data_IF_103620265028
#
_entry.id   IF_103620265028
#
_cell.length_a   1.000
_cell.length_b   1.000
_cell.length_c   1.000
_cell.angle_alpha   90.00
_cell.angle_beta   90.00
_cell.angle_gamma   90.00
#
_symmetry.space_group_name_H-M   'P 1'
#
loop_
_entity.id
_entity.type
_entity.pdbx_description
1 polymer ?
#
# COMPACT_ATOMS: atom_id res chain seq x y z
N UNK A 1 -40.99 18.34 51.85
CA UNK A 1 -41.93 18.53 52.84
C UNK A 1 -42.75 19.89 52.25
N UNK A 2 -44.22 19.81 51.71
CA UNK A 2 -45.29 20.09 51.05
C UNK A 2 -44.91 20.60 49.80
N UNK A 3 -46.01 21.13 48.63
CA UNK A 3 -47.56 20.45 48.91
C UNK A 3 -47.21 20.86 47.03
N UNK A 4 -48.14 20.54 45.93
CA UNK A 4 -49.45 20.97 45.61
C UNK A 4 -50.08 19.60 44.31
N UNK A 5 -50.72 18.80 44.94
CA UNK A 5 -52.53 19.01 45.00
C UNK A 5 -53.08 18.97 42.95
N UNK A 6 -53.33 17.60 42.60
CA UNK A 6 -53.95 17.31 41.50
C UNK A 6 -55.59 17.37 41.84
N UNK A 7 -56.50 18.01 40.59
CA UNK A 7 -57.48 18.26 40.88
C UNK A 7 -58.76 16.99 40.29
N UNK A 8 -59.85 16.82 40.66
CA UNK A 8 -60.74 15.51 40.69
C UNK A 8 -61.93 15.60 39.31
N UNK A 9 -61.98 14.25 39.21
CA UNK A 9 -63.11 13.91 38.64
C UNK A 9 -64.63 14.03 39.05
N UNK A 10 -65.47 14.09 38.20
CA UNK A 10 -66.86 13.58 38.87
C UNK A 10 -67.56 12.79 37.90
N UNK A 11 -68.00 11.66 38.67
CA UNK A 11 -68.71 10.54 38.26
C UNK A 11 -70.34 10.88 38.48
N UNK A 12 -71.23 10.55 37.67
CA UNK A 12 -72.05 9.18 37.72
C UNK A 12 -73.37 8.35 36.34
N UNK A 13 -73.09 7.36 36.36
CA UNK A 13 -74.01 6.48 36.14
C UNK A 13 -75.23 6.75 35.51
N UNK A 14 -76.16 5.61 34.70
CA UNK A 14 -76.54 4.35 34.58
C UNK A 14 -77.69 3.78 34.15
N UNK A 15 -76.98 3.03 31.91
CA UNK A 15 -77.60 1.77 32.19
C UNK A 15 -79.45 1.15 31.97
N UNK A 16 -79.60 0.97 31.35
CA UNK A 16 -79.59 -0.62 30.78
C UNK A 16 -80.01 -1.07 29.46
N UNK A 17 -79.86 -1.32 28.49
CA UNK A 17 -80.20 -2.78 27.50
C UNK A 17 -81.28 -3.47 27.11
N UNK A 18 -81.48 -3.31 25.93
CA UNK A 18 -82.42 -5.18 25.65
C UNK A 18 -83.41 -4.61 24.59
N UNK A 19 -83.91 -5.55 23.53
CA UNK A 19 -83.14 -6.11 22.40
C UNK A 19 -84.59 -7.08 21.48
N UNK A 20 -83.83 -7.47 20.63
CA UNK A 20 -84.79 -7.64 19.34
C UNK A 20 -85.43 -7.21 18.47
N UNK A 21 -86.18 -7.68 17.13
CA UNK A 21 -85.28 -8.44 16.06
C UNK A 21 -86.44 -8.67 15.26
N UNK A 22 -86.26 -8.59 13.54
CA UNK A 22 -85.97 -9.16 12.31
C UNK A 22 -87.70 -9.45 11.85
N UNK A 23 -87.87 -8.47 11.23
CA UNK A 23 -88.53 -8.75 9.77
C UNK A 23 -89.10 -8.13 8.33
N UNK A 24 -88.81 -8.33 7.75
CA UNK A 24 -88.60 -8.14 5.89
C UNK A 24 -89.72 -7.54 5.77
N UNK A 25 -89.77 -6.32 4.59
CA UNK A 25 -90.49 -5.91 3.94
C UNK A 25 -90.16 -5.08 2.23
N UNK A 26 -89.93 -5.99 1.55
CA UNK A 26 -89.93 -5.39 0.24
C UNK A 26 -90.45 -4.51 -0.60
N UNK A 27 -90.73 -3.64 -1.04
CA UNK A 27 -91.30 -2.98 -1.97
C UNK A 27 -90.79 -2.65 -3.66
N UNK A 28 -91.25 -3.43 -4.19
CA UNK A 28 -90.70 -3.19 -5.91
C UNK A 28 -90.97 -2.25 -6.86
N UNK A 29 -90.39 -1.43 -7.42
CA UNK A 29 -90.21 -1.20 -8.72
C UNK A 29 -90.81 0.65 -8.59
N UNK A 30 -89.95 1.03 -9.23
CA UNK A 30 -89.93 2.27 -10.04
C UNK A 30 -88.82 2.63 -10.52
N UNK A 31 -87.55 2.16 -11.43
CA UNK A 31 -86.80 2.65 -12.27
C UNK A 31 -87.21 2.88 -13.33
N UNK A 32 -87.62 4.31 -13.78
CA UNK A 32 -87.30 4.94 -14.93
C UNK A 32 -86.54 5.10 -15.50
N UNK A 33 -85.91 5.04 -16.70
CA UNK A 33 -84.82 4.71 -17.41
C UNK A 33 -83.91 5.90 -17.81
N UNK A 34 -83.30 6.21 -17.09
CA UNK A 34 -82.34 7.52 -17.54
C UNK A 34 -81.08 6.56 -18.60
N UNK A 35 -80.78 7.39 -19.83
CA UNK A 35 -80.14 6.41 -20.55
C UNK A 35 -78.64 6.18 -20.02
N UNK A 36 -78.26 4.97 -20.30
CA UNK A 36 -76.85 4.21 -19.79
C UNK A 36 -75.79 5.06 -20.81
N UNK A 37 -75.05 6.97 -19.75
CA UNK A 37 -73.97 7.36 -20.32
C UNK A 37 -73.33 6.11 -20.21
N UNK A 38 -72.49 5.99 -21.12
CA UNK A 38 -71.77 4.98 -21.44
C UNK A 38 -70.36 5.43 -20.47
N UNK A 39 -69.72 4.73 -19.58
CA UNK A 39 -68.63 4.86 -18.99
C UNK A 39 -67.41 4.26 -19.77
N UNK A 40 -67.26 5.42 -20.45
CA UNK A 40 -64.97 5.27 -21.19
C UNK A 40 -64.57 5.49 -19.64
N UNK A 41 -63.91 4.12 -19.24
CA UNK A 41 -63.25 4.18 -18.28
C UNK A 41 -61.42 3.93 -19.26
N UNK A 42 -60.60 5.36 -18.70
CA UNK A 42 -59.31 5.29 -19.08
C UNK A 42 -58.38 4.53 -17.75
N UNK A 43 -57.39 3.56 -17.86
CA UNK A 43 -56.29 3.13 -17.25
C UNK A 43 -55.42 3.23 -17.26
N UNK A 44 -54.57 4.00 -16.84
CA UNK A 44 -53.31 4.46 -16.52
C UNK A 44 -52.33 3.14 -16.08
N UNK A 45 -51.13 2.71 -16.62
CA UNK A 45 -50.37 1.98 -16.00
C UNK A 45 -48.95 2.02 -15.24
N UNK A 46 -49.04 3.40 -15.66
CA UNK A 46 -47.68 3.72 -14.50
C UNK A 46 -48.37 5.01 -13.25
N UNK A 47 -49.70 4.75 -13.35
CA UNK A 47 -50.11 5.92 -12.21
C UNK A 47 -50.66 7.52 -12.31
N UNK A 48 -50.83 7.67 -14.02
CA UNK A 48 -50.96 8.71 -14.12
C UNK A 48 -50.18 9.78 -14.96
N UNK A 49 -49.18 10.74 -14.27
CA UNK A 49 -48.23 11.62 -15.03
C UNK A 49 -47.06 11.60 -14.45
N UNK A 50 -46.65 10.42 -15.04
CA UNK A 50 -45.14 9.57 -14.48
C UNK A 50 -43.77 9.53 -15.56
N UNK A 51 -43.47 10.87 -15.89
CA UNK A 51 -42.49 10.98 -16.69
C UNK A 51 -41.12 9.87 -16.89
N UNK A 52 -41.17 9.00 -15.67
CA UNK A 52 -39.49 7.87 -15.31
C UNK A 52 -40.15 6.58 -15.50
N UNK A 53 -41.35 6.50 -15.49
CA UNK A 53 -41.69 5.36 -16.14
C UNK A 53 -42.50 5.09 -17.48
N UNK A 54 -42.31 4.12 -17.97
CA UNK A 54 -42.94 3.93 -19.09
C UNK A 54 -44.43 3.43 -18.86
N UNK A 55 -45.75 4.29 -19.19
CA UNK A 55 -46.91 3.93 -19.35
C UNK A 55 -47.43 3.63 -20.12
N UNK A 56 -48.89 3.44 -20.22
CA UNK A 56 -49.94 3.43 -21.40
C UNK A 56 -51.17 3.96 -20.53
N UNK A 57 -51.62 4.44 -21.00
CA UNK A 57 -53.24 4.98 -20.89
C UNK A 57 -54.17 4.44 -22.06
N UNK A 58 -55.03 2.96 -21.30
CA UNK A 58 -55.69 2.43 -22.35
C UNK A 58 -57.09 2.86 -21.67
N UNK A 59 -57.92 3.24 -23.16
CA UNK A 59 -59.59 3.16 -23.20
C UNK A 59 -60.11 1.99 -23.72
N UNK A 60 -61.41 1.44 -22.71
CA UNK A 60 -61.99 0.60 -23.42
C UNK A 60 -63.55 0.92 -24.05
N UNK A 61 -63.69 1.20 -25.11
CA UNK A 61 -64.96 1.16 -25.51
C UNK A 61 -66.16 0.39 -25.56
N UNK A 62 -67.84 0.85 -25.66
CA UNK A 62 -68.67 -0.31 -25.21
C UNK A 62 -68.76 -1.53 -26.32
N UNK A 63 -67.69 -1.14 -27.25
CA UNK A 63 -67.93 -2.69 -28.21
C UNK A 63 -66.73 -3.76 -27.53
N UNK A 64 -66.45 -3.50 -26.79
CA UNK A 64 -65.11 -4.17 -26.20
C UNK A 64 -64.04 -3.88 -26.89
N UNK A 65 -63.74 -3.26 -27.74
CA UNK A 65 -62.62 -2.52 -28.34
C UNK A 65 -61.73 -1.50 -27.76
N UNK A 66 -60.48 -2.35 -27.61
CA UNK A 66 -58.99 -0.93 -26.89
C UNK A 66 -58.68 -0.39 -27.41
N UNK A 67 -58.13 0.91 -26.77
CA UNK A 67 -57.15 1.67 -27.91
C UNK A 67 -56.35 1.90 -26.31
N UNK A 68 -55.25 2.16 -26.81
CA UNK A 68 -53.85 2.32 -25.89
C UNK A 68 -52.99 3.25 -26.74
N UNK A 69 -52.50 3.73 -25.89
CA UNK A 69 -51.45 5.10 -26.22
C UNK A 69 -50.09 5.06 -25.02
N UNK A 70 -48.88 4.45 -25.54
CA UNK A 70 -48.00 4.32 -24.68
C UNK A 70 -47.05 5.58 -24.70
N UNK A 71 -46.14 5.54 -23.70
CA UNK A 71 -45.02 6.91 -23.57
C UNK A 71 -44.18 6.31 -24.62
N UNK A 72 -43.48 7.47 -25.36
CA UNK A 72 -42.63 7.36 -26.13
C UNK A 72 -41.89 8.37 -26.24
N UNK A 73 -40.42 8.32 -26.67
CA UNK A 73 -39.35 9.31 -26.48
C UNK A 73 -39.96 10.25 -28.08
N UNK A 74 -40.71 10.97 -28.05
CA UNK A 74 -40.48 11.96 -29.65
C UNK A 74 -38.92 12.39 -30.09
N UNK A 75 -38.58 12.36 -29.04
CA UNK A 75 -37.06 12.85 -29.71
C UNK A 75 -35.86 12.10 -28.60
N UNK A 76 -34.39 12.18 -28.29
CA UNK A 76 -33.44 11.66 -27.49
C UNK A 76 -34.13 12.55 -26.05
N UNK A 77 -34.33 13.96 -25.68
CA UNK A 77 -34.74 14.64 -24.94
C UNK A 77 -35.86 15.33 -24.66
N UNK A 78 -37.07 14.69 -25.18
CA UNK A 78 -37.97 15.06 -25.17
C UNK A 78 -39.15 13.78 -25.01
N UNK A 79 -39.96 13.60 -24.21
CA UNK A 79 -40.64 12.40 -23.58
C UNK A 79 -42.22 12.64 -24.11
N UNK A 80 -42.90 12.28 -25.05
CA UNK A 80 -44.66 12.22 -24.83
C UNK A 80 -45.35 11.08 -24.26
N UNK A 81 -45.51 12.04 -22.94
CA UNK A 81 -46.35 11.48 -21.99
C UNK A 81 -48.14 11.06 -22.23
N UNK A 82 -47.98 9.66 -22.28
CA UNK A 82 -49.57 9.48 -22.30
C UNK A 82 -50.24 9.22 -21.20
N UNK A 83 -51.32 10.01 -20.42
CA UNK A 83 -51.94 9.89 -19.23
C UNK A 83 -53.56 9.79 -19.17
N UNK A 84 -54.30 9.23 -18.23
CA UNK A 84 -55.37 9.33 -18.28
C UNK A 84 -56.06 10.48 -17.77
N UNK A 85 -56.14 11.39 -18.21
CA UNK A 85 -57.08 12.97 -17.96
C UNK A 85 -58.82 12.58 -17.95
N UNK A 86 -59.12 12.69 -16.45
CA UNK A 86 -60.34 11.90 -16.08
C UNK A 86 -60.88 10.54 -16.94
N UNK A 87 -61.20 10.82 -17.93
CA UNK A 87 -61.64 9.21 -18.43
C UNK A 87 -61.24 9.42 -20.05
N UNK A 88 -60.55 9.81 -20.37
CA UNK A 88 -60.10 10.22 -21.67
C UNK A 88 -58.38 9.84 -21.48
N UNK A 89 -57.86 9.31 -22.47
CA UNK A 89 -56.25 9.68 -22.86
C UNK A 89 -55.62 11.10 -22.72
N UNK A 90 -54.94 11.81 -22.68
CA UNK A 90 -54.74 12.69 -23.08
C UNK A 90 -52.98 12.74 -22.87
N UNK A 91 -52.18 13.77 -24.18
CA UNK A 91 -50.43 13.64 -23.76
C UNK A 91 -50.27 15.23 -23.40
N UNK A 92 -49.15 15.04 -23.07
CA UNK A 92 -48.14 16.08 -22.97
C UNK A 92 -46.45 15.96 -23.21
N UNK A 93 -46.10 17.23 -23.66
CA UNK A 93 -44.62 16.33 -23.89
C UNK A 93 -43.48 17.37 -22.94
N UNK A 94 -43.09 16.57 -22.20
CA UNK A 94 -42.02 16.79 -20.98
C UNK A 94 -40.28 16.31 -21.94
N UNK A 95 -39.94 17.66 -21.12
CA UNK A 95 -38.11 17.86 -21.23
C UNK A 95 -37.87 17.22 -20.66
N UNK A 96 -36.79 16.09 -21.11
CA UNK A 96 -36.04 15.35 -20.00
C UNK A 96 -34.80 15.49 -19.94
N UNK A 97 -34.34 16.43 -18.83
CA UNK A 97 -32.72 16.84 -19.16
C UNK A 97 -31.94 15.83 -19.02
N UNK A 98 -31.86 14.34 -18.57
CA UNK A 98 -31.09 13.73 -18.92
C UNK A 98 -30.93 12.79 -20.14
N UNK A 99 -32.10 12.94 -20.96
CA UNK A 99 -32.51 12.37 -22.06
C UNK A 99 -33.54 11.64 -21.91
N UNK A 100 -34.04 11.03 -22.69
CA UNK A 100 -35.96 10.08 -23.10
C UNK A 100 -34.86 8.78 -23.74
N UNK A 101 -35.38 7.70 -22.98
CA UNK A 101 -34.72 6.53 -23.82
C UNK A 101 -36.22 5.26 -23.42
N UNK A 102 -36.45 4.73 -23.69
CA UNK A 102 -37.66 3.99 -24.26
C UNK A 102 -38.90 4.02 -23.51
N UNK A 103 -39.32 5.26 -23.63
CA UNK A 103 -40.60 5.79 -23.46
C UNK A 103 -40.35 6.37 -22.24
N UNK A 104 -38.98 6.77 -21.41
CA UNK A 104 -39.26 7.38 -20.01
C UNK A 104 -38.09 7.71 -20.06
N UNK A 105 -38.20 9.30 -19.16
CA UNK A 105 -37.09 10.24 -18.77
C UNK A 105 -36.11 9.57 -18.16
N UNK A 106 -34.52 9.54 -18.67
CA UNK A 106 -33.68 9.05 -18.02
C UNK A 106 -33.43 9.88 -16.17
N UNK A 107 -33.31 8.92 -15.30
CA UNK A 107 -33.02 9.49 -14.27
C UNK A 107 -30.95 9.82 -14.10
N UNK A 108 -30.72 10.63 -13.45
CA UNK A 108 -29.24 11.15 -12.94
C UNK A 108 -28.83 9.98 -12.30
N UNK A 109 -27.80 9.15 -12.64
CA UNK A 109 -27.13 7.92 -11.94
C UNK A 109 -26.24 8.84 -10.69
N UNK A 110 -26.21 8.08 -9.67
CA UNK A 110 -25.78 8.58 -8.45
C UNK A 110 -24.21 9.11 -8.72
N UNK A 111 -23.77 9.63 -8.73
CA UNK A 111 -22.29 10.21 -8.67
C UNK A 111 -21.53 10.35 -7.28
N UNK A 112 -20.65 10.56 -6.62
CA UNK A 112 -20.33 10.56 -5.68
C UNK A 112 -18.25 11.25 -5.90
N UNK A 113 -18.29 12.44 -4.83
CA UNK A 113 -16.76 13.03 -6.04
C UNK A 113 -16.07 12.13 -4.72
N UNK A 114 -15.75 12.19 -3.52
CA UNK A 114 -14.66 11.12 -3.10
C UNK A 114 -14.70 9.79 -2.49
N UNK A 115 -16.07 8.80 -3.58
CA UNK A 115 -15.78 7.52 -3.97
C UNK A 115 -16.38 7.14 -2.38
N UNK A 116 -17.67 7.44 -2.37
CA UNK A 116 -18.85 6.39 -1.18
C UNK A 116 -18.57 6.93 0.10
N UNK A 117 -17.94 6.52 1.08
CA UNK A 117 -17.71 6.70 2.89
C UNK A 117 -17.05 7.40 3.23
N UNK A 118 -16.55 8.31 2.74
CA UNK A 118 -14.86 9.15 3.16
C UNK A 118 -15.25 10.59 3.96
N UNK A 119 -15.13 10.45 4.91
CA UNK A 119 -15.36 10.84 6.22
C UNK A 119 -14.45 12.07 5.95
N UNK A 120 -13.13 12.30 5.84
CA UNK A 120 -11.93 12.79 5.66
C UNK A 120 -11.52 13.63 4.34
N UNK A 121 -12.55 13.68 3.42
CA UNK A 121 -12.75 14.56 1.88
C UNK A 121 -14.01 14.91 1.84
N UNK A 122 -13.81 16.41 1.97
CA UNK A 122 -15.15 16.66 1.61
C UNK A 122 -16.31 16.69 0.62
N UNK A 123 -16.71 16.46 0.08
CA UNK A 123 -17.55 15.23 -1.22
C UNK A 123 -18.86 16.13 -1.49
N UNK A 124 -19.49 15.45 -2.28
CA UNK A 124 -20.61 16.27 -2.64
C UNK A 124 -20.90 14.96 -4.07
N UNK A 125 -22.02 14.65 -3.45
CA UNK A 125 -23.09 13.66 -3.90
C UNK A 125 -24.70 14.17 -5.05
N UNK A 126 -24.47 13.67 -6.33
CA UNK A 126 -25.50 13.99 -7.08
C UNK A 126 -25.91 12.67 -7.36
N UNK A 127 -27.50 13.02 -7.64
CA UNK A 127 -28.45 11.84 -7.72
C UNK A 127 -29.75 11.94 -8.34
N UNK A 128 -30.74 10.60 -8.31
CA UNK A 128 -31.91 10.32 -8.52
C UNK A 128 -32.79 10.42 -7.78
N UNK A 129 -32.83 10.86 -6.46
CA UNK A 129 -34.00 11.24 -5.44
C UNK A 129 -33.64 12.89 -5.13
N UNK A 130 -32.25 13.58 -5.11
CA UNK A 130 -32.84 14.86 -4.74
C UNK A 130 -32.09 16.05 -6.26
N UNK A 131 -32.98 16.55 -6.68
CA UNK A 131 -32.91 17.53 -7.83
C UNK A 131 -31.95 18.50 -7.29
N UNK A 132 -30.68 18.69 -6.42
CA UNK A 132 -29.69 19.45 -5.99
C UNK A 132 -28.24 18.85 -5.78
N UNK A 133 -27.20 19.10 -5.59
CA UNK A 133 -26.18 18.90 -4.79
C UNK A 133 -26.09 18.35 -3.45
N UNK A 134 -26.17 16.88 -2.44
CA UNK A 134 -25.02 17.01 -1.16
C UNK A 134 -24.74 17.47 -0.87
N UNK A 135 -24.39 18.03 -0.17
CA UNK A 135 -22.45 18.36 0.13
C UNK A 135 -22.09 18.05 1.51
N UNK A 136 -20.91 17.45 1.79
CA UNK A 136 -20.64 16.69 2.90
C UNK A 136 -20.44 17.70 4.36
N UNK A 137 -20.81 17.56 5.47
CA UNK A 137 -20.79 19.35 6.26
C UNK A 137 -20.75 18.36 7.84
N UNK A 138 -20.53 19.48 8.33
CA UNK A 138 -20.29 19.15 10.33
C UNK A 138 -21.06 19.29 10.86
N UNK A 139 -21.74 18.29 11.90
CA UNK A 139 -22.85 18.57 12.68
C UNK A 139 -22.08 18.54 14.39
N UNK A 140 -23.31 18.85 14.99
CA UNK A 140 -22.86 19.19 16.54
C UNK A 140 -21.62 19.74 16.94
N UNK A 141 -21.61 21.04 16.58
CA UNK A 141 -20.42 21.23 17.18
C UNK A 141 -19.36 21.17 16.50
N UNK A 142 -19.53 20.73 14.86
CA UNK A 142 -17.85 19.95 14.38
C UNK A 142 -17.11 19.10 15.52
N UNK A 143 -18.49 18.11 15.85
CA UNK A 143 -17.83 16.44 16.65
C UNK A 143 -18.30 15.28 15.48
N UNK A 144 -18.87 15.90 14.51
CA UNK A 144 -19.53 14.47 13.44
C UNK A 144 -19.21 15.54 11.90
N UNK A 145 -18.45 14.56 11.48
CA UNK A 145 -19.20 14.51 9.43
C UNK A 145 -20.38 14.07 9.65
N UNK A 146 -20.97 14.87 8.58
CA UNK A 146 -22.49 14.05 7.80
C UNK A 146 -21.37 13.82 5.98
N UNK A 147 -21.52 12.26 6.03
CA UNK A 147 -21.43 12.14 4.74
C UNK A 147 -22.19 11.19 3.93
N UNK A 148 -22.63 12.37 2.77
CA UNK A 148 -23.57 12.06 1.52
C UNK A 148 -22.50 11.13 0.56
N UNK A 149 -23.51 9.70 0.12
CA UNK A 149 -22.83 9.03 -0.69
C UNK A 149 -23.67 7.84 -1.36
N UNK A 150 -23.22 7.60 -2.41
CA UNK A 150 -23.76 6.63 -3.25
C UNK A 150 -23.80 5.26 -2.58
N UNK A 151 -25.32 4.87 -2.28
CA UNK A 151 -25.20 3.39 -1.86
C UNK A 151 -24.95 2.55 -2.66
N UNK A 152 -25.14 1.30 -2.91
CA UNK A 152 -25.43 -0.07 -3.51
C UNK A 152 -26.30 0.09 -4.94
N UNK A 153 -27.32 0.79 -3.93
CA UNK A 153 -28.90 0.31 -4.57
C UNK A 153 -29.00 1.72 -5.90
N UNK A 154 -27.78 2.33 -5.83
CA UNK A 154 -27.92 3.60 -6.67
C UNK A 154 -28.60 4.90 -6.51
N UNK A 155 -28.51 5.06 -4.98
CA UNK A 155 -29.37 5.93 -4.62
C UNK A 155 -28.35 6.94 -3.38
N UNK A 156 -28.96 8.35 -3.74
CA UNK A 156 -28.25 8.78 -2.03
C UNK A 156 -28.49 8.53 -0.88
N UNK A 157 -27.35 8.41 -0.39
CA UNK A 157 -27.09 8.34 1.23
C UNK A 157 -26.92 8.82 1.99
N UNK A 158 -27.17 9.09 3.60
CA UNK A 158 -25.59 9.40 4.68
C UNK A 158 -25.95 8.43 5.60
N UNK A 159 -24.67 9.24 5.76
CA UNK A 159 -23.90 8.36 7.57
C UNK A 159 -23.35 9.33 8.15
N UNK A 160 -23.34 9.29 9.46
CA UNK A 160 -23.09 10.35 10.63
C UNK A 160 -21.78 8.97 10.98
N UNK A 161 -20.23 10.17 11.35
CA UNK A 161 -19.15 9.46 11.71
C UNK A 161 -18.59 10.59 13.11
N UNK A 162 -18.04 10.13 13.73
CA UNK A 162 -17.49 10.71 14.82
C UNK A 162 -16.09 11.30 14.61
N UNK A 163 -15.83 12.77 14.74
CA UNK A 163 -15.40 12.90 14.40
C UNK A 163 -14.06 13.23 15.74
N UNK A 164 -12.52 12.14 15.85
CA UNK A 164 -12.08 12.47 17.11
C UNK A 164 -11.35 13.78 17.23
N UNK A 165 -10.45 14.29 16.07
CA UNK A 165 -10.37 15.87 16.00
C UNK A 165 -11.48 16.84 15.87
N UNK A 166 -12.36 16.41 15.69
CA UNK A 166 -13.64 17.54 15.31
C UNK A 166 -13.59 17.56 13.54
N UNK A 167 -14.55 18.18 13.31
CA UNK A 167 -14.82 18.43 11.88
C UNK A 167 -15.06 19.89 11.39
N UNK A 168 -14.21 20.46 10.48
CA UNK A 168 -14.14 21.09 9.08
C UNK A 168 -14.25 20.72 8.10
N UNK A 169 -15.30 21.94 7.69
CA UNK A 169 -15.56 22.02 6.09
C UNK A 169 -15.99 20.70 5.36
N UNK A 170 -17.06 20.15 5.76
CA UNK A 170 -17.55 18.74 5.63
C UNK A 170 -17.06 17.85 6.12
N UNK A 171 -15.44 17.92 6.37
CA UNK A 171 -14.60 16.69 6.28
C UNK A 171 -14.02 16.50 7.93
N UNK A 172 -14.07 14.91 8.64
CA UNK A 172 -13.69 15.14 9.81
C UNK A 172 -11.62 15.73 9.32
N UNK A 173 -11.65 16.60 10.74
CA UNK A 173 -9.68 16.93 10.57
C UNK A 173 -9.14 14.92 10.83
N UNK A 174 -8.44 15.45 10.16
CA UNK A 174 -7.14 13.89 10.40
C UNK A 174 -6.75 13.86 11.67
N UNK A 175 -6.63 12.66 12.06
CA UNK A 175 -5.53 13.00 13.28
C UNK A 175 -4.54 13.57 13.60
N UNK A 176 -4.03 14.53 13.81
CA UNK A 176 -2.27 15.03 13.61
C UNK A 176 -1.51 13.71 13.89
N UNK A 177 -0.86 13.06 12.71
CA UNK A 177 -0.08 12.14 13.35
C UNK A 177 1.58 12.31 12.65
N UNK A 178 2.39 11.85 13.96
CA UNK A 178 3.94 11.93 12.32
C UNK A 178 4.00 10.85 11.80
N UNK A 179 4.65 11.39 10.93
CA UNK A 179 4.71 10.73 9.35
C UNK A 179 6.33 10.43 9.01
N UNK A 180 7.16 9.61 9.29
CA UNK A 180 8.51 9.31 9.40
C UNK A 180 8.32 8.44 8.02
N UNK A 181 9.73 9.50 7.48
CA UNK A 181 10.22 8.67 6.34
C UNK A 181 11.71 8.74 6.66
N UNK A 182 12.46 7.84 5.00
CA UNK A 182 13.89 7.77 5.09
C UNK A 182 14.02 8.88 3.74
N UNK A 183 14.41 10.66 4.57
CA UNK A 183 14.94 11.98 4.32
C UNK A 183 16.17 11.40 2.68
N UNK A 184 16.91 10.39 3.57
CA UNK A 184 17.99 10.21 2.44
C UNK A 184 18.64 8.89 2.48
N UNK A 185 18.99 8.01 1.81
CA UNK A 185 19.97 7.25 1.81
C UNK A 185 20.61 7.03 0.78
N UNK A 186 22.57 6.82 1.14
CA UNK A 186 23.51 7.25 -0.02
C UNK A 186 24.52 6.55 0.82
N UNK A 187 25.56 6.37 0.12
CA UNK A 187 26.77 5.92 0.39
C UNK A 187 27.69 6.88 0.26
N UNK A 188 29.32 6.16 0.52
CA UNK A 188 30.39 6.65 0.82
C UNK A 188 30.95 7.01 -1.13
N UNK A 189 30.46 5.96 -1.90
CA UNK A 189 31.03 5.31 -3.44
C UNK A 189 29.85 4.89 -4.37
N UNK A 190 29.96 5.65 -5.58
CA UNK A 190 28.79 5.04 -6.60
C UNK A 190 29.03 3.46 -6.73
N UNK A 191 30.36 3.12 -6.56
CA UNK A 191 30.51 1.69 -7.50
C UNK A 191 32.09 1.40 -6.45
N UNK A 192 31.74 -0.15 -5.93
CA UNK A 192 32.72 -0.70 -4.82
C UNK A 192 33.15 -1.84 -5.62
N UNK A 193 34.45 -2.33 -5.46
CA UNK A 193 35.09 -3.49 -5.83
C UNK A 193 34.92 -4.80 -4.81
N UNK A 194 34.62 -6.07 -5.08
CA UNK A 194 34.50 -7.33 -3.64
C UNK A 194 35.83 -7.06 -3.01
N UNK A 195 35.07 -7.44 -1.59
CA UNK A 195 36.20 -7.01 -0.11
C UNK A 195 35.95 -5.11 0.27
N UNK A 196 35.48 -4.64 -0.38
CA UNK A 196 35.56 -3.49 -0.24
C UNK A 196 34.43 -3.12 1.22
N UNK A 197 35.36 -1.86 1.71
CA UNK A 197 33.83 -2.04 3.53
C UNK A 197 32.83 -0.72 2.52
N UNK A 198 31.73 -0.64 2.87
CA UNK A 198 30.84 0.43 2.55
C UNK A 198 30.00 0.90 3.43
N UNK A 199 30.42 2.24 3.26
CA UNK A 199 29.89 3.15 4.06
C UNK A 199 28.05 3.63 3.61
N UNK A 200 27.48 3.84 4.67
CA UNK A 200 25.69 3.55 4.35
C UNK A 200 25.60 5.39 5.34
N UNK A 201 25.11 6.26 4.48
CA UNK A 201 24.41 7.40 5.41
C UNK A 201 23.11 7.24 5.43
N UNK A 202 22.21 7.49 5.99
CA UNK A 202 20.71 7.63 6.51
C UNK A 202 20.23 8.69 7.15
N UNK A 203 19.23 9.33 6.72
CA UNK A 203 19.05 10.64 7.01
C UNK A 203 17.33 10.63 7.96
N UNK A 204 16.66 10.52 8.68
CA UNK A 204 15.21 10.54 8.88
C UNK A 204 14.30 11.60 9.23
N UNK A 205 13.33 12.00 8.65
CA UNK A 205 12.66 13.24 8.92
C UNK A 205 11.11 12.58 8.77
N UNK A 206 10.24 13.75 10.05
CA UNK A 206 9.23 13.91 10.27
C UNK A 206 8.55 14.57 9.52
N UNK A 207 7.83 14.32 8.25
CA UNK A 207 7.05 14.76 7.59
C UNK A 207 5.64 15.38 8.06
N UNK A 208 5.28 14.42 9.21
CA UNK A 208 3.75 14.51 9.50
C UNK A 208 3.64 15.84 10.41
N UNK A 209 2.69 16.33 11.22
CA UNK A 209 2.08 16.83 12.16
C UNK A 209 2.01 17.01 13.87
N UNK A 210 2.71 15.43 13.96
CA UNK A 210 2.99 15.36 15.50
C UNK A 210 4.49 14.87 15.50
N UNK A 211 4.82 15.13 16.79
CA UNK A 211 6.37 14.65 17.12
C UNK A 211 6.14 13.05 17.45
N UNK A 212 7.11 12.71 16.61
CA UNK A 212 7.34 10.89 16.52
C UNK A 212 8.03 11.07 17.69
N UNK A 213 7.66 9.91 18.37
CA UNK A 213 8.18 9.22 20.12
C UNK A 213 9.36 8.23 19.77
N UNK A 214 9.52 7.28 20.49
CA UNK A 214 10.64 6.81 20.13
C UNK A 214 10.33 5.42 19.65
N UNK A 215 11.22 5.20 18.58
CA UNK A 215 11.37 3.62 17.53
C UNK A 215 12.10 3.22 16.57
N UNK A 216 12.44 2.27 16.09
CA UNK A 216 13.43 1.50 15.89
C UNK A 216 13.81 1.55 14.02
N UNK A 217 14.75 2.19 13.73
CA UNK A 217 15.28 2.04 12.00
C UNK A 217 16.20 0.53 11.76
N UNK A 218 15.83 0.09 10.39
CA UNK A 218 16.34 -1.19 10.33
C UNK A 218 16.93 -1.22 8.80
N UNK A 219 18.28 -1.82 9.16
CA UNK A 219 19.13 -1.91 7.86
C UNK A 219 18.48 -3.53 7.00
N UNK A 220 18.77 -3.42 6.18
CA UNK A 220 18.38 -4.80 5.46
C UNK A 220 19.27 -4.85 4.03
N UNK A 221 19.82 -6.28 3.77
CA UNK A 221 20.65 -6.32 2.58
C UNK A 221 19.98 -7.13 1.75
N UNK A 222 19.61 -7.22 0.52
CA UNK A 222 19.10 -8.00 -0.36
C UNK A 222 18.19 -8.86 0.23
N UNK A 223 16.96 -7.89 1.26
CA UNK A 223 15.64 -8.42 1.74
C UNK A 223 15.29 -7.10 2.25
N UNK A 224 14.19 -7.34 2.69
CA UNK A 224 13.42 -6.38 4.32
C UNK A 224 13.24 -7.40 5.70
N UNK A 225 14.11 -9.14 5.49
CA UNK A 225 13.41 -9.47 6.57
C UNK A 225 14.13 -10.02 7.64
N UNK A 226 14.13 -10.13 8.33
CA UNK A 226 14.91 -10.95 10.03
C UNK A 226 16.45 -11.98 9.45
N UNK A 227 16.30 -12.49 8.14
CA UNK A 227 17.40 -13.01 7.81
C UNK A 227 18.63 -12.23 7.10
N UNK A 228 18.24 -10.98 6.47
CA UNK A 228 18.42 -10.08 6.21
C UNK A 228 19.05 -8.86 6.82
N UNK A 229 18.28 -8.84 8.21
CA UNK A 229 18.76 -7.76 8.90
C UNK A 229 20.30 -7.73 9.09
N UNK A 230 20.98 -6.71 8.48
CA UNK A 230 22.07 -6.22 8.55
C UNK A 230 22.46 -5.15 9.86
N UNK A 231 21.51 -4.37 10.15
CA UNK A 231 21.48 -3.33 11.10
C UNK A 231 20.16 -3.01 11.78
N UNK A 232 20.49 -2.39 13.24
CA UNK A 232 19.22 -1.86 13.87
C UNK A 232 19.49 -0.35 14.74
N UNK A 233 18.72 0.73 15.02
CA UNK A 233 19.01 1.64 15.47
C UNK A 233 17.78 2.49 16.39
N UNK A 234 17.82 2.43 17.10
CA UNK A 234 16.74 3.37 18.47
C UNK A 234 16.96 4.56 18.16
N UNK A 235 15.83 5.58 18.02
CA UNK A 235 15.97 6.81 18.16
C UNK A 235 14.74 6.97 19.44
N UNK A 236 16.01 7.38 20.31
CA UNK A 236 15.32 8.13 21.54
C UNK A 236 14.60 9.04 22.05
N UNK A 237 15.04 10.22 21.18
CA UNK A 237 14.83 11.36 21.29
C UNK A 237 13.48 11.29 20.43
N UNK A 238 12.64 11.91 20.37
CA UNK A 238 11.35 12.44 19.75
C UNK A 238 11.93 13.73 18.35
N UNK A 239 11.30 13.03 17.06
CA UNK A 239 11.80 13.37 16.24
C UNK A 239 10.48 14.77 15.80
N UNK A 240 10.58 15.85 16.12
CA UNK A 240 9.35 17.17 16.01
C UNK A 240 9.18 17.39 14.35
N UNK A 241 7.99 17.79 13.92
CA UNK A 241 7.14 17.98 12.49
C UNK A 241 8.37 19.21 11.69
N UNK A 242 8.52 18.50 10.53
CA UNK A 242 9.67 19.17 10.01
C UNK A 242 10.78 18.83 10.45
N UNK A 243 11.62 18.48 11.37
CA UNK A 243 13.05 18.27 11.71
C UNK A 243 13.60 16.78 10.99
N UNK A 244 14.51 16.94 10.55
CA UNK A 244 15.69 15.87 10.23
C UNK A 244 16.28 15.61 11.15
N UNK A 245 16.01 14.55 11.40
CA UNK A 245 17.48 13.91 12.64
C UNK A 245 18.15 13.27 12.07
N UNK A 246 19.55 13.92 11.91
CA UNK A 246 20.59 13.20 11.06
C UNK A 246 21.05 11.55 13.48
N UNK A 247 20.93 10.47 12.62
CA UNK A 247 21.18 9.71 13.76
C UNK A 247 21.98 9.87 14.70
N UNK A 248 21.90 10.78 15.83
CA UNK A 248 22.64 11.06 17.29
C UNK A 248 24.25 10.46 17.00
N UNK A 249 24.11 8.93 16.70
CA UNK A 249 25.03 8.23 16.95
C UNK A 249 25.26 7.33 15.80
N UNK A 250 26.66 7.24 15.08
CA UNK A 250 26.44 6.02 13.76
C UNK A 250 26.78 4.61 15.12
N UNK A 251 26.45 4.26 15.43
CA UNK A 251 26.88 2.82 15.99
C UNK A 251 26.56 1.70 15.35
N UNK A 252 27.16 0.57 15.21
CA UNK A 252 27.29 -0.48 14.66
C UNK A 252 26.98 -1.73 15.45
N UNK A 253 26.44 -2.65 15.42
CA UNK A 253 26.20 -4.49 15.87
C UNK A 253 26.89 -4.43 17.16
N UNK A 254 25.84 -5.21 17.62
CA UNK A 254 25.89 -6.45 18.66
C UNK A 254 25.84 -7.61 18.18
N UNK A 255 26.53 -8.70 18.50
CA UNK A 255 27.69 -9.29 19.48
C UNK A 255 28.20 -10.10 18.84
N UNK A 256 29.77 -10.40 19.87
CA UNK A 256 30.08 -10.55 21.03
C UNK A 256 31.21 -10.60 21.49
N UNK A 257 31.30 -9.96 22.92
CA UNK A 257 32.46 -10.02 24.10
C UNK A 257 33.70 -10.15 23.25
N UNK A 258 34.59 -9.02 23.25
CA UNK A 258 36.16 -8.92 23.33
C UNK A 258 36.53 -8.41 21.45
N UNK A 259 37.13 -7.47 21.67
CA UNK A 259 38.39 -6.92 21.27
C UNK A 259 38.55 -5.53 21.63
N UNK A 260 39.65 -5.83 23.04
CA UNK A 260 40.69 -4.30 22.94
C UNK A 260 40.98 -4.03 21.71
N UNK A 261 41.28 -2.72 21.48
CA UNK A 261 41.50 -1.60 20.89
C UNK A 261 41.39 -1.16 19.40
N UNK A 262 40.20 0.19 19.48
CA UNK A 262 40.41 1.35 18.37
C UNK A 262 39.78 1.00 17.32
N UNK A 263 38.83 1.63 16.74
CA UNK A 263 38.52 1.81 14.98
C UNK A 263 37.35 0.94 14.73
N UNK A 264 36.67 0.07 15.56
CA UNK A 264 35.51 -0.94 15.00
C UNK A 264 34.19 -0.21 15.05
N UNK A 265 33.76 0.21 13.90
CA UNK A 265 32.53 0.78 13.35
C UNK A 265 32.46 -0.52 12.63
N UNK A 266 31.49 -1.13 12.74
CA UNK A 266 31.14 -2.63 11.88
C UNK A 266 30.97 -2.11 10.14
N UNK A 267 31.71 -2.41 9.38
CA UNK A 267 31.53 -1.60 7.65
C UNK A 267 30.19 -3.60 7.01
N UNK A 268 29.83 -3.15 6.63
CA UNK A 268 29.58 -4.15 5.74
C UNK A 268 30.45 -4.30 4.61
N UNK A 269 30.69 -5.45 3.90
CA UNK A 269 31.69 -4.95 2.89
C UNK A 269 30.87 -5.88 1.62
N UNK A 270 31.37 -5.47 0.68
CA UNK A 270 31.04 -6.19 -0.70
C UNK A 270 31.73 -7.24 -0.31
N UNK A 271 30.57 -8.75 -0.96
CA UNK A 271 30.87 -10.37 -0.91
C UNK A 271 32.00 -10.10 -1.94
N UNK A 272 32.93 -11.24 -1.70
CA UNK A 272 34.15 -11.97 -2.34
C UNK A 272 33.47 -11.93 -3.78
N UNK A 273 31.85 -12.94 -4.39
CA UNK A 273 31.10 -12.45 -5.17
C UNK A 273 30.65 -11.83 -6.21
N UNK A 274 31.07 -10.38 -5.60
CA UNK A 274 30.21 -9.50 -6.09
C UNK A 274 29.27 -9.18 -6.51
N UNK A 275 29.02 -8.22 -7.51
CA UNK A 275 27.19 -8.35 -8.10
C UNK A 275 26.56 -6.87 -7.63
N UNK A 276 25.36 -6.59 -7.54
CA UNK A 276 24.26 -5.47 -7.42
C UNK A 276 23.44 -6.18 -6.16
N UNK A 277 23.76 -5.54 -5.26
CA UNK A 277 23.40 -5.55 -3.99
C UNK A 277 22.22 -4.41 -3.46
N UNK A 278 21.02 -4.36 -2.80
CA UNK A 278 20.12 -3.80 -2.51
C UNK A 278 19.81 -3.42 -1.26
N UNK A 279 20.54 -2.35 -0.64
CA UNK A 279 20.13 -1.28 0.88
C UNK A 279 18.64 -1.16 1.00
N UNK A 280 18.03 -2.04 1.84
CA UNK A 280 17.29 -1.40 2.48
C UNK A 280 16.26 -0.85 4.18
N UNK A 281 16.18 0.46 4.04
CA UNK A 281 15.84 1.00 5.55
C UNK A 281 14.54 1.51 5.23
N UNK A 282 14.32 0.45 6.59
CA UNK A 282 12.54 0.74 7.19
C UNK A 282 12.51 1.21 8.39
N UNK A 283 12.23 2.81 8.16
CA UNK A 283 11.59 3.82 9.87
C UNK A 283 10.73 3.21 10.14
N UNK A 284 10.62 3.42 11.39
CA UNK A 284 9.27 2.60 12.27
C UNK A 284 9.10 0.99 12.25
N UNK A 285 10.83 0.03 12.14
CA UNK A 285 10.16 -1.12 11.45
C UNK A 285 9.51 -2.24 12.11
N UNK A 286 9.46 -1.87 13.31
CA UNK A 286 8.13 -2.30 14.29
C UNK A 286 6.73 -1.93 14.75
N UNK A 287 6.31 -0.98 13.79
CA UNK A 287 5.41 -0.36 14.03
C UNK A 287 4.98 0.20 14.77
N UNK A 288 5.98 1.13 15.54
CA UNK A 288 5.81 1.59 17.05
C UNK A 288 4.95 2.81 17.16
N UNK A 289 5.30 3.49 16.23
CA UNK A 289 4.88 4.79 16.02
C UNK A 289 3.30 4.42 14.89
N UNK A 290 1.73 5.05 15.14
CA UNK A 290 0.68 4.94 14.64
C UNK A 290 0.99 6.36 13.40
N UNK A 291 1.19 6.46 12.70
CA UNK A 291 1.88 7.98 11.47
C UNK A 291 0.64 7.84 10.45
N UNK A 292 0.56 8.95 9.82
CA UNK A 292 -0.32 9.16 8.93
C UNK A 292 -0.31 8.27 7.62
N UNK A 293 0.56 8.45 7.14
CA UNK A 293 1.13 7.20 5.77
C UNK A 293 2.20 6.08 6.74
N UNK A 294 1.87 4.69 6.32
CA UNK A 294 2.71 3.61 6.96
C UNK A 294 3.20 3.09 5.65
N UNK A 295 3.46 3.66 4.49
CA UNK A 295 3.99 2.83 3.45
C UNK A 295 5.06 3.24 3.16
N UNK A 296 5.28 4.52 3.25
CA UNK A 296 6.50 5.46 3.24
C UNK A 296 7.90 5.51 3.78
N UNK A 297 7.78 4.93 4.76
CA UNK A 297 8.89 4.20 5.92
C UNK A 297 10.30 3.43 5.24
N UNK A 298 9.86 2.87 4.27
CA UNK A 298 10.98 2.35 3.21
C UNK A 298 11.97 3.00 2.24
N UNK A 299 12.74 3.03 1.82
CA UNK A 299 13.84 3.68 1.16
C UNK A 299 15.10 2.76 0.68
N UNK A 300 15.11 2.48 -0.73
CA UNK A 300 15.86 1.40 -1.29
C UNK A 300 17.18 2.17 -1.80
N UNK A 301 18.35 1.92 -2.26
CA UNK A 301 18.98 1.66 -3.26
C UNK A 301 19.82 0.84 -3.55
N UNK A 302 20.50 0.78 -5.02
CA UNK A 302 21.27 -0.16 -5.28
C UNK A 302 22.39 -0.22 -5.22
N UNK A 303 23.37 -0.95 -5.03
CA UNK A 303 25.25 -0.61 -5.15
C UNK A 303 25.89 -1.45 -5.86
N UNK A 304 26.83 -1.21 -6.47
CA UNK A 304 27.55 -2.19 -7.63
C UNK A 304 28.82 -2.80 -7.12
N UNK A 305 28.87 -3.77 -6.35
CA UNK A 305 30.23 -4.58 -5.57
C UNK A 305 31.09 -5.49 -6.48
N UNK A 306 30.98 -4.83 -7.96
CA UNK A 306 32.00 -5.07 -9.03
C UNK A 306 31.79 -6.68 -9.60
N UNK A 307 32.65 -7.23 -10.62
CA UNK A 307 32.41 -9.04 -10.74
C UNK A 307 33.53 -9.55 -9.97
N UNK A 308 32.40 -10.95 -9.46
CA UNK A 308 33.53 -11.88 -8.68
C UNK A 308 34.96 -11.59 -8.10
N UNK A 309 35.49 -11.71 -7.44
CA UNK A 309 37.50 -11.73 -7.64
C UNK A 309 37.45 -13.39 -7.56
N UNK A 310 37.93 -14.05 -8.60
CA UNK A 310 38.48 -15.06 -8.97
C UNK A 310 40.10 -15.45 -8.98
N UNK A 311 40.32 -16.55 -8.46
CA UNK A 311 42.07 -16.44 -8.04
C UNK A 311 42.63 -16.43 -9.23
N UNK A 312 44.01 -15.77 -8.83
CA UNK A 312 44.73 -15.66 -10.48
C UNK A 312 45.92 -15.79 -9.71
N UNK A 313 46.81 -16.89 -10.81
CA UNK A 313 48.20 -17.41 -10.54
C UNK A 313 49.10 -17.23 -11.54
N UNK A 314 50.04 -16.59 -11.34
CA UNK A 314 51.16 -15.81 -12.11
C UNK A 314 51.83 -16.38 -12.68
N UNK A 315 52.21 -17.60 -12.15
CA UNK A 315 52.76 -19.08 -12.92
C UNK A 315 52.13 -20.00 -13.66
N UNK A 316 50.99 -19.93 -13.13
CA UNK A 316 49.76 -21.07 -13.57
C UNK A 316 50.06 -22.47 -12.87
N UNK A 317 49.03 -22.29 -12.00
CA UNK A 317 49.33 -23.54 -11.43
C UNK A 317 50.76 -23.90 -10.35
N UNK A 318 50.65 -25.61 -10.06
CA UNK A 318 51.84 -25.66 -8.69
C UNK A 318 53.26 -25.96 -9.92
N UNK A 319 54.06 -24.53 -9.75
CA UNK A 319 55.64 -24.37 -10.15
C UNK A 319 56.41 -24.29 -9.33
N UNK A 320 56.82 -25.58 -8.60
CA UNK A 320 58.32 -25.22 -7.48
C UNK A 320 59.57 -24.32 -7.83
N UNK A 321 59.60 -24.13 -9.19
CA UNK A 321 60.99 -23.47 -9.86
C UNK A 321 60.82 -22.36 -10.66
N UNK A 322 59.38 -21.60 -10.66
CA UNK A 322 59.15 -19.95 -10.76
C UNK A 322 58.71 -19.42 -9.20
N UNK A 323 58.93 -18.28 -8.88
CA UNK A 323 58.16 -17.68 -8.29
C UNK A 323 57.06 -17.00 -8.55
N UNK A 324 56.00 -17.69 -7.64
CA UNK A 324 54.63 -17.53 -8.20
C UNK A 324 54.06 -16.23 -7.25
N UNK A 325 52.76 -15.51 -7.47
CA UNK A 325 52.16 -14.87 -6.90
C UNK A 325 50.36 -15.08 -6.89
N UNK A 326 50.02 -15.65 -6.06
CA UNK A 326 48.40 -16.00 -6.09
C UNK A 326 47.64 -14.76 -5.68
N UNK A 327 46.82 -14.49 -6.06
CA UNK A 327 46.14 -13.40 -5.97
C UNK A 327 44.61 -13.96 -6.23
N UNK A 328 43.51 -14.25 -4.88
CA UNK A 328 42.37 -14.61 -4.63
C UNK A 328 41.29 -14.10 -3.85
N UNK A 329 39.89 -14.80 -4.05
CA UNK A 329 39.33 -14.24 -3.27
C UNK A 329 38.99 -14.27 -1.69
N UNK A 330 40.21 -14.38 -1.42
CA UNK A 330 39.75 -14.34 0.41
C UNK A 330 40.92 -13.20 0.56
N UNK A 331 39.99 -12.16 0.55
CA UNK A 331 40.61 -10.91 1.96
C UNK A 331 41.46 -10.22 0.07
N UNK A 332 41.89 -10.58 -0.43
CA UNK A 332 42.27 -9.59 -1.79
C UNK A 332 44.11 -10.24 -1.32
N UNK A 333 44.20 -10.49 -0.37
CA UNK A 333 45.61 -10.90 0.12
C UNK A 333 46.55 -11.36 -1.04
N UNK A 334 47.83 -10.73 -1.73
CA UNK A 334 49.02 -11.30 -2.25
C UNK A 334 49.44 -12.36 -1.68
N UNK A 335 49.38 -13.92 -1.95
CA UNK A 335 50.31 -14.98 -1.72
C UNK A 335 51.43 -15.11 -2.53
N UNK A 336 52.27 -14.70 -2.03
CA UNK A 336 53.57 -15.04 -2.67
C UNK A 336 54.47 -16.49 -2.14
N UNK A 337 55.01 -17.14 -3.21
CA UNK A 337 55.65 -18.36 -2.59
C UNK A 337 57.30 -17.93 -1.88
N UNK A 338 56.75 -18.88 -1.06
CA UNK A 338 58.45 -18.79 0.18
C UNK A 338 58.99 -19.87 0.41
N UNK A 339 60.57 -19.47 0.34
CA UNK A 339 61.15 -20.82 1.33
C UNK A 339 61.08 -20.92 2.35
N UNK A 340 61.09 -22.04 2.94
CA UNK A 340 60.83 -22.42 4.52
C UNK A 340 61.71 -23.36 5.06
N UNK A 341 62.18 -23.81 6.48
CA UNK A 341 63.17 -24.91 6.80
C UNK A 341 64.36 -24.29 6.12
N UNK A 342 65.06 -23.74 6.85
CA UNK A 342 65.86 -23.23 6.03
C UNK A 342 66.39 -23.40 4.83
N UNK A 343 65.51 -22.55 3.97
CA UNK A 343 65.73 -22.63 2.24
C UNK A 343 65.63 -24.24 2.00
N UNK A 344 65.33 -25.45 2.33
CA UNK A 344 65.45 -26.99 2.15
C UNK A 344 63.83 -26.94 1.41
N UNK A 345 62.90 -26.23 1.45
CA UNK A 345 61.63 -26.56 1.43
C UNK A 345 60.74 -24.88 0.52
N UNK A 346 60.24 -25.36 -0.45
CA UNK A 346 59.26 -24.30 -0.29
C UNK A 346 57.51 -24.63 -0.21
N UNK A 347 56.69 -23.49 -0.19
CA UNK A 347 55.20 -23.22 -0.30
C UNK A 347 54.97 -22.66 -1.53
N UNK A 348 54.28 -23.98 -2.20
CA UNK A 348 53.77 -22.81 -3.45
C UNK A 348 52.84 -22.74 -3.16
N UNK A 349 52.18 -21.87 -3.33
CA UNK A 349 50.55 -21.08 -3.41
C UNK A 349 50.56 -20.99 -4.82
N UNK A 350 49.05 -21.73 -4.92
CA UNK A 350 48.35 -22.04 -6.60
C UNK A 350 46.93 -21.62 -6.12
N UNK A 351 46.15 -21.55 -7.34
CA UNK A 351 44.76 -22.03 -7.06
C UNK A 351 44.29 -22.95 -8.03
N UNK A 352 43.35 -23.61 -7.19
CA UNK A 352 42.68 -24.70 -7.14
C UNK A 352 41.90 -24.78 -8.30
N UNK A 353 41.28 -26.16 -8.64
CA UNK A 353 40.41 -26.56 -9.61
C UNK A 353 38.88 -25.62 -9.52
N UNK A 354 38.47 -25.28 -8.02
CA UNK A 354 37.70 -24.62 -7.48
C UNK A 354 37.66 -22.98 -7.55
N UNK A 355 38.76 -22.46 -8.11
CA UNK A 355 39.05 -21.03 -8.09
C UNK A 355 39.60 -20.55 -6.76
N UNK A 356 39.92 -21.45 -5.84
CA UNK A 356 40.19 -20.79 -4.64
C UNK A 356 42.11 -20.78 -4.64
N UNK A 357 42.26 -20.51 -3.10
CA UNK A 357 43.56 -20.00 -3.27
C UNK A 357 43.54 -21.46 -2.19
N UNK A 358 44.94 -22.14 -2.59
CA UNK A 358 45.50 -23.46 -1.74
C UNK A 358 47.18 -22.93 -2.11
N UNK A 359 47.94 -24.16 -0.96
CA UNK A 359 49.27 -24.14 -0.79
C UNK A 359 49.59 -25.40 -0.85
N UNK A 360 50.93 -26.14 -1.33
CA UNK A 360 51.36 -27.28 -0.85
C UNK A 360 53.20 -26.85 -0.77
N UNK A 361 53.48 -27.63 0.42
CA UNK A 361 54.33 -27.76 0.56
C UNK A 361 55.60 -28.77 -0.09
N UNK A 362 56.49 -28.60 -0.86
CA UNK A 362 57.69 -29.24 -1.92
C UNK A 362 58.84 -29.25 -0.86
N UNK A 363 59.61 -30.83 -0.72
CA UNK A 363 61.40 -30.36 -0.78
C UNK A 363 62.15 -30.07 -1.78
N UNK A 364 62.32 -29.12 -1.73
CA UNK A 364 63.47 -29.01 -2.90
C UNK A 364 65.31 -29.53 -2.81
N UNK A 365 64.67 -30.22 -4.51
CA UNK A 365 65.68 -30.91 -4.65
C UNK A 365 67.75 -30.66 -3.75
N UNK A 366 67.93 -29.26 -4.21
CA UNK A 366 68.85 -28.89 -3.73
C UNK A 366 69.02 -27.42 -2.44
N UNK A 367 68.41 -26.68 -3.02
CA UNK A 367 67.35 -25.25 -2.26
C UNK A 367 66.45 -24.28 -2.63
N UNK A 368 65.94 -24.20 -1.58
CA UNK A 368 65.17 -22.76 -1.60
C UNK A 368 65.75 -21.22 -1.78
N UNK A 369 65.40 -20.71 -3.08
CA UNK A 369 65.28 -19.21 -2.91
C UNK A 369 64.54 -18.24 -3.36
N UNK A 370 63.95 -17.04 -3.08
CA UNK A 370 63.28 -16.37 -3.84
C UNK A 370 61.68 -16.40 -3.72
N UNK A 371 61.94 -17.80 -3.11
CA UNK A 371 60.32 -18.56 -3.67
C UNK A 371 60.13 -18.97 -4.42
N UNK A 372 61.32 -19.92 -5.05
CA UNK A 372 61.42 -21.04 -5.65
C UNK A 372 62.75 -22.03 -5.61
N UNK A 373 62.71 -23.28 -6.06
CA UNK A 373 63.56 -24.22 -6.03
C UNK A 373 64.73 -23.95 -7.49
N UNK A 374 65.61 -24.27 -6.79
CA UNK A 374 66.51 -24.42 -7.20
C UNK A 374 67.26 -25.83 -7.87
N UNK A 375 67.86 -25.54 -9.36
CA UNK A 375 68.52 -26.94 -9.80
C UNK A 375 69.80 -27.10 -10.32
N UNK A 376 70.73 -27.11 -9.38
CA UNK A 376 72.18 -27.50 -9.73
C UNK A 376 72.43 -28.84 -10.26
N UNK A 377 73.29 -28.70 -11.46
CA UNK A 377 73.30 -30.10 -12.68
C UNK A 377 73.74 -30.83 -11.91
N UNK A 378 74.29 -32.17 -11.61
CA UNK A 378 74.53 -33.02 -10.18
C UNK A 378 74.82 -32.94 -8.88
N UNK A 379 74.20 -31.91 -8.82
CA UNK A 379 74.23 -31.67 -6.78
C UNK A 379 75.42 -31.37 -6.30
N UNK A 380 75.44 -30.60 -5.57
CA UNK A 380 76.50 -29.60 -5.13
C UNK A 380 77.55 -30.76 -4.27
N UNK A 381 79.07 -30.53 -4.35
CA UNK A 381 79.66 -31.42 -3.75
C UNK A 381 79.49 -31.25 -2.06
N UNK A 382 80.21 -31.91 -1.20
CA UNK A 382 80.06 -31.88 0.31
C UNK A 382 80.86 -30.66 0.70
N UNK A 383 79.82 -29.84 1.32
CA UNK A 383 79.92 -28.52 1.87
C UNK A 383 79.66 -27.30 1.20
N UNK A 384 79.38 -27.70 -0.21
CA UNK A 384 78.97 -26.14 -1.24
C UNK A 384 76.96 -26.16 -0.61
N UNK A 385 76.82 -24.90 -1.07
CA UNK A 385 75.25 -24.29 -1.06
C UNK A 385 74.47 -24.45 -2.71
N UNK A 386 73.51 -24.44 -3.08
CA UNK A 386 73.17 -24.59 -4.62
C UNK A 386 72.71 -22.56 -4.24
N UNK A 387 73.31 -21.58 -5.10
CA UNK A 387 73.08 -20.03 -5.35
C UNK A 387 72.62 -19.75 -6.82
N UNK A 388 71.62 -19.45 -7.10
CA UNK A 388 71.59 -18.76 -8.58
C UNK A 388 71.62 -20.23 -9.61
N UNK A 389 71.68 -21.42 -9.01
CA UNK A 389 71.93 -22.31 -9.90
C UNK A 389 73.53 -22.84 -10.04
N UNK A 390 74.44 -22.32 -9.16
CA UNK A 390 75.14 -22.52 -9.18
C UNK A 390 75.91 -23.23 -7.38
N UNK A 391 76.87 -24.07 -7.52
CA UNK A 391 76.97 -24.80 -6.37
C UNK A 391 78.31 -23.64 -5.56
N UNK A 392 78.35 -23.18 -4.45
CA UNK A 392 78.98 -22.25 -3.76
C UNK A 392 79.60 -22.68 -2.19
N UNK A 393 80.36 -21.85 -1.80
CA UNK A 393 80.93 -22.50 -0.28
C UNK A 393 79.80 -21.44 0.62
N UNK A 394 79.05 -22.11 1.69
CA UNK A 394 78.09 -21.19 2.28
C UNK A 394 79.04 -20.25 3.06
#
# INVERSE_FOLDING_TARGET
MNSRAVAAESVLLLLIIAAAGFFMFAEKNRMTGLAISAFSSCLDTDGGLNYYLKGTAVITTNESKTISYTDACLNSTTLTEYYCRSRFPASINQSCTYGCQAGACIKPKCTDSDNGRNYYVRGVVFGPRYERALIDYCYLNSRYAVEYYCAANGYESFALYACLEGCRDGACNTPLRPDLIVYSLTTDRAAYSPGDAVRIYINETNQGERSAGRHETNIYIDGADAAHLVGSFNFTAPIAPGSIQEPDSVYYFNASWFALYTEYFGRWHCPESGGAHNITIKVDALGEINESNETNNIMNITIKCGAPQTCSDSDRGIKYYVRGVVIGPKYGINLTDYCFLNNTHIIEYYCDFSSNEAFIAYACPDSCENGACLSCPHGCPSGEVCHNGLCVMP
#
